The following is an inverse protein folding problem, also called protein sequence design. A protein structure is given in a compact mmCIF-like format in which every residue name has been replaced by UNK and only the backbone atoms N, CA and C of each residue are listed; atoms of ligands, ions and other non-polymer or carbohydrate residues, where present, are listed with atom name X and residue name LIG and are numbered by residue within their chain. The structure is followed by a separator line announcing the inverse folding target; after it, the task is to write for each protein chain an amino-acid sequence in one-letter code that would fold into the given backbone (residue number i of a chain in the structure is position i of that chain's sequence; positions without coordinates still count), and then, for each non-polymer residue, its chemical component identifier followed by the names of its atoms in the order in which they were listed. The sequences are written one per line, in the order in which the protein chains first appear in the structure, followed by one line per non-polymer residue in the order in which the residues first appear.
data_IF_941853204817
#
_entry.id   IF_941853204817
#
_cell.length_a   1.000
_cell.length_b   1.000
_cell.length_c   1.000
_cell.angle_alpha   90.00
_cell.angle_beta   90.00
_cell.angle_gamma   90.00
#
_symmetry.space_group_name_H-M   'P 1'
#
loop_
_entity.id
_entity.type
_entity.pdbx_description
1 polymer ?
#
# COMPACT_ATOMS: atom_id res chain seq x y z
N UNK A 1 -15.44 21.39 4.33
CA UNK A 1 -15.15 20.64 6.03
C UNK A 1 -13.45 20.63 5.92
N UNK A 2 -12.96 21.00 8.02
CA UNK A 2 -11.76 21.26 7.58
C UNK A 2 -11.31 19.72 7.64
N UNK A 3 -11.65 18.64 7.69
CA UNK A 3 -11.25 17.18 7.40
C UNK A 3 -11.22 17.16 5.89
N UNK A 4 -11.30 17.67 5.22
CA UNK A 4 -11.11 17.49 3.84
C UNK A 4 -9.98 18.01 3.18
N UNK A 5 -9.00 17.54 3.23
CA UNK A 5 -7.19 18.12 2.20
C UNK A 5 -7.84 17.12 0.92
N UNK A 6 -7.93 18.80 -0.41
CA UNK A 6 -7.38 18.42 -1.43
C UNK A 6 -6.87 17.31 -1.49
N UNK A 7 -6.78 16.16 -2.19
CA UNK A 7 -5.79 15.03 -2.56
C UNK A 7 -4.65 15.80 -3.36
N UNK A 8 -3.83 15.43 -2.68
CA UNK A 8 -2.45 16.29 -3.81
C UNK A 8 -1.97 15.89 -5.32
N UNK A 9 -2.53 14.50 -5.18
CA UNK A 9 -1.94 13.84 -6.70
C UNK A 9 -3.06 13.07 -7.43
N UNK A 10 -4.27 13.82 -7.21
CA UNK A 10 -5.35 13.56 -8.13
C UNK A 10 -4.87 14.00 -9.62
N UNK A 11 -5.13 13.16 -10.73
CA UNK A 11 -4.05 13.49 -12.38
C UNK A 11 -2.66 13.72 -12.11
N UNK A 12 -1.72 12.81 -11.33
CA UNK A 12 -0.27 12.73 -11.28
C UNK A 12 -0.09 11.42 -11.67
N UNK A 13 1.06 11.21 -12.42
CA UNK A 13 1.32 9.84 -12.53
C UNK A 13 1.99 9.57 -11.15
N UNK A 14 2.03 7.93 -11.27
CA UNK A 14 2.07 7.66 -9.81
C UNK A 14 3.81 7.36 -9.90
N UNK A 15 4.35 7.95 -8.41
CA UNK A 15 5.66 8.04 -8.63
C UNK A 15 6.63 6.74 -9.18
N UNK A 16 7.55 7.27 -10.03
CA UNK A 16 8.85 6.25 -10.41
C UNK A 16 9.48 5.78 -8.81
N UNK A 17 9.51 4.35 -8.75
CA UNK A 17 10.10 4.24 -7.63
C UNK A 17 10.63 2.49 -7.97
N UNK A 18 11.71 2.10 -7.23
CA UNK A 18 12.36 0.29 -7.24
C UNK A 18 12.27 0.44 -6.15
N UNK A 19 11.76 -0.93 -5.23
CA UNK A 19 11.75 -1.23 -3.79
C UNK A 19 12.12 -2.66 -3.97
N UNK A 20 12.83 -3.50 -2.48
CA UNK A 20 12.86 -4.83 -2.29
C UNK A 20 11.67 -5.57 -1.54
N UNK A 21 11.26 -6.73 -1.89
CA UNK A 21 9.92 -7.42 -1.93
C UNK A 21 10.48 -7.72 -0.03
N UNK A 22 9.18 -7.12 0.74
CA UNK A 22 9.43 -7.48 1.91
C UNK A 22 9.26 -9.26 2.18
N UNK A 23 9.81 -9.61 3.09
CA UNK A 23 9.70 -11.37 3.67
C UNK A 23 10.32 -12.27 2.13
N UNK A 24 10.94 -11.56 1.00
CA UNK A 24 10.68 -12.11 -0.22
C UNK A 24 11.97 -11.61 -1.05
N UNK A 25 12.82 -12.58 -1.78
CA UNK A 25 14.01 -11.88 -2.84
C UNK A 25 13.19 -11.53 -3.89
N UNK A 26 13.56 -10.44 -3.76
CA UNK A 26 13.30 -9.77 -5.67
C UNK A 26 13.37 -8.18 -5.63
N UNK A 27 12.70 -7.46 -6.28
CA UNK A 27 12.44 -6.32 -6.61
C UNK A 27 11.01 -6.08 -7.04
N UNK A 28 10.58 -4.94 -6.92
CA UNK A 28 9.03 -4.25 -7.24
C UNK A 28 9.45 -2.68 -8.09
N UNK A 29 8.70 -2.41 -8.91
CA UNK A 29 8.47 -1.24 -9.18
C UNK A 29 7.52 -0.45 -9.53
N UNK A 30 7.34 1.11 -10.45
CA UNK A 30 6.62 1.47 -10.70
C UNK A 30 5.33 0.77 -12.06
N UNK A 31 6.52 0.54 -12.73
CA UNK A 31 5.76 -0.41 -13.80
C UNK A 31 5.04 -1.63 -13.88
N UNK A 32 5.35 -2.66 -12.41
CA UNK A 32 4.82 -3.62 -11.55
C UNK A 32 3.49 -3.68 -11.82
N UNK A 33 2.95 -2.01 -11.48
CA UNK A 33 1.59 -1.98 -10.79
C UNK A 33 1.31 -1.17 -11.72
N UNK A 34 1.19 -1.06 -12.91
CA UNK A 34 0.82 -0.36 -14.13
C UNK A 34 -0.10 -1.74 -14.82
N UNK A 35 -1.12 -0.87 -15.59
CA UNK A 35 -2.27 -1.89 -16.09
C UNK A 35 -3.51 -2.34 -16.28
N UNK A 36 -3.70 -2.08 -14.91
CA UNK A 36 -4.67 -2.42 -14.05
C UNK A 36 -5.21 -1.78 -12.54
N UNK A 37 -6.40 -1.26 -12.05
CA UNK A 37 -6.26 -0.65 -11.04
C UNK A 37 -6.14 -1.49 -9.83
N UNK A 38 -5.50 -0.95 -9.22
CA UNK A 38 -4.42 -1.26 -8.00
C UNK A 38 -4.88 -0.44 -6.49
N UNK A 39 -5.01 -1.01 -5.53
CA UNK A 39 -5.21 -0.35 -4.70
C UNK A 39 -3.73 -0.39 -3.68
N UNK A 40 -3.14 0.97 -3.54
CA UNK A 40 -1.29 0.79 -2.62
C UNK A 40 -1.76 1.59 -1.17
N UNK A 41 -1.38 0.55 -0.38
CA UNK A 41 -2.36 0.70 0.98
C UNK A 41 -0.08 1.34 1.71
N UNK A 42 -0.11 2.08 2.66
CA UNK A 42 1.16 2.67 3.29
C UNK A 42 0.40 2.28 4.69
N UNK A 43 1.87 1.40 5.41
CA UNK A 43 1.15 0.61 6.70
C UNK A 43 2.59 0.52 7.44
N UNK A 44 2.56 0.35 8.87
CA UNK A 44 4.05 -0.25 9.86
C UNK A 44 3.25 -0.65 10.56
N UNK A 45 4.23 -1.05 11.55
CA UNK A 45 3.89 -2.45 12.54
C UNK A 45 3.72 -1.25 13.92
N UNK A 46 4.29 -0.22 13.45
CA UNK A 46 4.08 1.06 14.73
C UNK A 46 2.23 1.74 14.17
N UNK A 47 1.74 1.74 13.55
CA UNK A 47 0.79 2.17 12.93
C UNK A 47 -0.55 1.31 13.47
N UNK A 48 -1.02 1.78 14.84
CA UNK A 48 -2.69 1.38 15.25
C UNK A 48 -3.66 1.44 14.25
N UNK A 49 -3.84 2.23 13.40
CA UNK A 49 -4.72 2.49 12.73
C UNK A 49 -4.80 1.33 11.58
N UNK A 50 -3.54 1.35 11.12
CA UNK A 50 -3.51 0.17 10.36
C UNK A 50 -3.53 -1.07 10.42
N UNK A 51 -3.64 -1.43 11.57
CA UNK A 51 -4.68 -3.15 12.30
C UNK A 51 -5.91 -2.68 11.83
N UNK A 52 -6.53 -1.70 12.38
CA UNK A 52 -7.69 -1.38 11.84
C UNK A 52 -8.49 -1.54 10.83
N UNK A 53 -7.69 -0.78 9.67
CA UNK A 53 -8.39 -1.02 8.69
C UNK A 53 -7.81 -2.26 7.85
N UNK A 54 -7.38 -3.41 8.69
CA UNK A 54 -6.80 -4.12 7.60
C UNK A 54 -7.77 -5.29 7.20
N UNK A 55 -8.96 -5.69 8.50
CA UNK A 55 -10.15 -6.63 7.97
C UNK A 55 -10.93 -5.83 6.82
N UNK A 56 -11.02 -4.40 6.75
CA UNK A 56 -11.48 -3.62 5.36
C UNK A 56 -10.95 -3.75 4.26
N UNK A 57 -9.21 -3.66 4.06
CA UNK A 57 -8.66 -3.89 2.99
C UNK A 57 -9.00 -5.82 2.02
N UNK A 58 -8.37 -6.48 3.43
CA UNK A 58 -9.09 -8.12 3.29
C UNK A 58 -10.52 -7.90 2.14
N UNK A 59 -11.63 -7.31 2.88
CA UNK A 59 -12.95 -7.40 2.31
C UNK A 59 -13.09 -6.37 1.03
N UNK A 60 -12.13 -5.66 1.22
CA UNK A 60 -12.58 -4.98 -0.47
C UNK A 60 -12.22 -5.95 -1.30
N UNK A 61 -11.06 -6.53 -1.20
CA UNK A 61 -9.86 -7.02 -2.19
C UNK A 61 -10.87 -8.44 -1.89
N UNK A 62 -11.25 -9.48 -1.50
CA UNK A 62 -12.03 -10.36 -1.88
C UNK A 62 -13.27 -9.84 -2.31
N UNK A 63 -14.49 -9.21 -2.36
CA UNK A 63 -15.52 -8.31 -3.03
C UNK A 63 -15.24 -8.22 -4.36
N UNK A 64 -14.03 -7.17 -4.81
CA UNK A 64 -13.54 -6.49 -5.90
C UNK A 64 -12.54 -7.16 -6.41
N UNK A 65 -12.15 -8.42 -6.14
CA UNK A 65 -10.91 -8.30 -6.77
C UNK A 65 -9.74 -8.06 -7.16
N UNK A 66 -9.63 -6.72 -6.66
CA UNK A 66 -8.76 -5.54 -6.80
C UNK A 66 -7.41 -6.14 -6.39
N UNK A 67 -6.24 -5.75 -7.34
CA UNK A 67 -4.58 -6.08 -6.37
C UNK A 67 -4.73 -4.85 -5.41
N UNK A 68 -4.20 -5.47 -4.78
CA UNK A 68 -4.08 -5.29 -3.50
C UNK A 68 -2.52 -4.91 -2.73
N UNK A 69 -1.46 -4.06 -2.99
CA UNK A 69 -0.50 -3.67 -2.60
C UNK A 69 0.08 -2.88 -1.26
N UNK A 70 0.92 -3.85 -0.19
CA UNK A 70 1.28 -2.84 0.97
C UNK A 70 2.51 -2.18 0.73
N UNK A 71 2.34 -0.70 0.87
CA UNK A 71 4.04 -0.25 1.43
C UNK A 71 4.51 -0.06 2.78
N UNK A 72 5.28 -0.93 2.88
CA UNK A 72 6.05 -0.78 4.00
C UNK A 72 6.84 0.28 4.74
N UNK A 73 6.37 1.34 5.64
CA UNK A 73 6.97 2.41 5.58
C UNK A 73 7.64 2.85 6.82
N UNK A 74 8.59 3.26 6.84
CA UNK A 74 9.53 3.51 8.13
C UNK A 74 9.26 2.27 9.18
N UNK A 75 9.45 1.65 8.73
CA UNK A 75 9.03 0.14 9.99
C UNK A 75 10.59 -0.57 10.13
N UNK A 76 9.98 -1.25 11.56
CA UNK A 76 11.29 -2.80 11.82
C UNK A 76 10.97 -3.64 10.43
N UNK A 77 11.67 -4.22 9.48
CA UNK A 77 11.25 -5.06 8.44
C UNK A 77 11.15 -6.30 9.30
N UNK A 78 12.05 -6.16 10.38
CA UNK A 78 11.91 -8.28 11.27
C UNK A 78 10.34 -8.30 12.25
N UNK A 79 9.98 -7.24 12.27
CA UNK A 79 8.38 -7.19 12.98
C UNK A 79 7.55 -6.92 11.51
N UNK A 80 7.66 -6.42 10.60
CA UNK A 80 6.42 -6.39 9.64
C UNK A 80 6.67 -8.02 8.71
N UNK A 81 7.78 -8.58 8.66
CA UNK A 81 7.48 -10.05 8.37
C UNK A 81 6.78 -11.28 9.16
N UNK A 82 6.57 -10.32 10.39
CA UNK A 82 5.76 -11.43 11.74
C UNK A 82 3.97 -11.63 11.25
#
# INVERSE_FOLDING_TARGET
DPHQLPSALIDRPFPQFSASLLGAPGTVSRDDLLGAPVLVNVWATWCPTCRAEHDELMRIRAETGLRLVGVNYKDDPAKAMR
#
